data_IF_900759881890
#
_entry.id   IF_900759881890
#
_cell.length_a   1.000
_cell.length_b   1.000
_cell.length_c   1.000
_cell.angle_alpha   90.00
_cell.angle_beta   90.00
_cell.angle_gamma   90.00
#
_symmetry.space_group_name_H-M   'P 1'
#
loop_
_entity.id
_entity.type
_entity.pdbx_description
1 polymer ?
#
# COMPACT_ATOMS: atom_id res chain seq x y z
N UNK A 1 5.83 -0.25 -20.32
CA UNK A 1 4.98 -0.36 -20.51
C UNK A 1 4.55 -0.22 -18.48
N UNK A 2 3.48 0.68 -18.57
CA UNK A 2 2.80 0.42 -17.48
C UNK A 2 1.00 -0.14 -17.61
N UNK A 3 0.93 -1.36 -17.07
CA UNK A 3 -0.96 -1.72 -16.94
C UNK A 3 -0.71 -2.23 -15.64
N UNK A 4 -2.20 -1.34 -15.60
CA UNK A 4 -3.14 -0.67 -14.32
C UNK A 4 -4.26 -2.51 -14.58
N UNK A 5 -4.40 -3.20 -13.49
CA UNK A 5 -4.85 -4.19 -13.06
C UNK A 5 -5.95 -4.16 -11.75
N UNK A 6 -6.82 -3.43 -12.61
CA UNK A 6 -8.10 -3.11 -11.40
C UNK A 6 -8.86 -4.54 -10.89
N UNK A 7 -9.02 -5.16 -9.77
CA UNK A 7 -9.76 -6.05 -9.35
C UNK A 7 -10.88 -5.53 -8.32
N UNK A 8 -12.11 -6.22 -8.30
CA UNK A 8 -13.16 -6.31 -7.73
C UNK A 8 -13.95 -4.62 -7.47
N UNK A 9 -13.39 -3.80 -8.31
CA UNK A 9 -13.59 -2.12 -7.85
C UNK A 9 -12.99 -1.95 -7.10
N UNK A 10 -12.12 -2.27 -6.14
CA UNK A 10 -11.14 -1.47 -4.28
C UNK A 10 -9.72 -1.81 -5.14
N UNK A 11 -9.15 -3.14 -5.26
CA UNK A 11 -7.44 -3.23 -5.42
C UNK A 11 -7.44 -3.42 -6.41
N UNK A 12 -6.31 -2.06 -6.64
CA UNK A 12 -5.64 -1.65 -7.69
C UNK A 12 -4.15 -2.23 -8.16
N UNK A 13 -3.95 -3.00 -9.15
CA UNK A 13 -2.62 -3.36 -9.11
C UNK A 13 -1.72 -2.76 -10.19
N UNK A 14 -0.36 -2.45 -10.16
CA UNK A 14 0.68 -1.83 -11.39
C UNK A 14 1.38 -2.72 -11.26
N UNK A 15 1.70 -2.76 -13.15
CA UNK A 15 2.77 -3.91 -13.46
C UNK A 15 3.48 -3.11 -14.55
N UNK A 16 4.98 -3.11 -14.37
CA UNK A 16 5.87 -2.26 -14.36
C UNK A 16 6.65 -3.26 -15.30
N UNK A 17 7.02 -2.87 -16.68
CA UNK A 17 7.69 -3.58 -17.32
C UNK A 17 8.14 -2.92 -18.38
N UNK A 18 9.63 -3.36 -18.68
CA UNK A 18 10.81 -2.90 -19.41
C UNK A 18 10.60 -4.26 -20.75
N UNK A 19 10.07 -3.96 -21.90
CA UNK A 19 9.71 -4.79 -23.04
C UNK A 19 10.66 -4.69 -24.06
N UNK A 20 10.97 -5.55 -24.93
CA UNK A 20 10.60 -7.41 -25.15
C UNK A 20 10.94 -8.11 -23.88
N UNK A 21 12.43 -7.43 -23.07
CA UNK A 21 13.67 -8.56 -22.24
C UNK A 21 12.89 -8.85 -20.56
N UNK A 22 12.04 -8.11 -19.99
CA UNK A 22 11.83 -7.52 -19.10
C UNK A 22 13.13 -7.03 -18.25
N UNK A 23 13.19 -6.77 -16.60
CA UNK A 23 12.75 -7.29 -15.92
C UNK A 23 11.01 -6.90 -15.76
N UNK A 24 9.75 -7.02 -14.91
CA UNK A 24 8.79 -6.68 -14.66
C UNK A 24 8.33 -6.73 -12.87
N UNK A 25 8.01 -5.70 -12.82
CA UNK A 25 7.60 -5.64 -11.04
C UNK A 25 6.16 -5.99 -11.07
N UNK A 26 5.71 -6.66 -10.09
CA UNK A 26 3.91 -6.15 -9.51
C UNK A 26 3.92 -5.52 -8.50
N UNK A 27 3.42 -4.51 -8.04
CA UNK A 27 2.85 -3.38 -6.98
C UNK A 27 1.50 -3.68 -6.85
N UNK A 28 1.45 -3.71 -5.63
CA UNK A 28 -0.37 -3.09 -4.77
C UNK A 28 0.03 -1.56 -4.67
N UNK A 29 -1.36 -1.67 -5.29
CA UNK A 29 -1.08 0.69 -5.53
C UNK A 29 -2.16 0.62 -4.06
N UNK A 30 -1.81 1.52 -3.50
CA UNK A 30 -2.40 1.82 -1.73
C UNK A 30 -2.06 3.27 -1.51
N UNK A 31 -3.20 4.29 -0.79
CA UNK A 31 -3.49 5.72 -0.53
C UNK A 31 -3.09 6.56 -1.75
N UNK A 32 -4.02 6.08 -2.95
CA UNK A 32 -4.57 7.01 -3.62
C UNK A 32 -4.93 8.44 -3.70
N UNK A 33 -4.28 9.53 -3.77
CA UNK A 33 -4.31 10.88 -3.86
C UNK A 33 -4.63 11.50 -5.07
N UNK A 34 -6.14 11.94 -5.67
CA UNK A 34 -5.24 12.59 -6.71
C UNK A 34 -5.08 14.20 -6.88
N UNK A 35 -4.80 14.51 -8.15
CA UNK A 35 -4.63 16.58 -8.32
C UNK A 35 -6.25 16.95 -8.01
N UNK A 36 -7.09 16.70 -7.96
CA UNK A 36 -7.98 17.37 -7.48
C UNK A 36 -8.56 17.41 -6.10
N UNK A 37 -7.65 16.83 -5.34
CA UNK A 37 -7.66 17.11 -4.10
C UNK A 37 -7.10 18.50 -3.82
N UNK A 38 -7.72 19.28 -2.70
CA UNK A 38 -7.52 20.51 -2.03
C UNK A 38 -6.48 21.43 -1.64
N UNK A 39 -5.52 19.79 -1.14
CA UNK A 39 -4.44 20.05 -0.50
C UNK A 39 -3.34 20.35 -1.43
N UNK A 40 -3.26 20.14 -2.86
CA UNK A 40 -2.29 20.03 -3.75
C UNK A 40 -2.43 21.45 -5.04
N UNK A 41 -2.03 22.18 -4.32
CA UNK A 41 -2.00 23.10 -4.76
C UNK A 41 -1.34 24.02 -5.99
N UNK A 42 -0.16 22.69 -6.50
CA UNK A 42 0.89 23.19 -7.46
C UNK A 42 0.25 23.11 -8.99
N UNK A 43 0.87 23.46 -9.76
CA UNK A 43 0.54 23.12 -11.17
C UNK A 43 1.91 22.98 -11.90
N UNK A 44 1.56 21.93 -12.53
CA UNK A 44 2.98 21.47 -13.70
C UNK A 44 2.83 21.39 -15.21
N UNK A 45 3.73 22.02 -15.72
CA UNK A 45 3.89 21.55 -17.44
C UNK A 45 3.35 19.94 -17.51
N UNK A 46 2.22 20.01 -18.49
CA UNK A 46 1.89 18.51 -18.94
C UNK A 46 3.12 17.80 -18.97
N UNK A 47 3.74 18.15 -20.18
CA UNK A 47 5.41 17.80 -20.98
C UNK A 47 6.43 18.29 -20.58
N UNK A 48 6.84 18.75 -19.45
CA UNK A 48 8.28 18.96 -18.87
C UNK A 48 8.93 18.00 -18.56
N UNK A 49 9.87 17.77 -18.66
CA UNK A 49 10.61 16.57 -18.48
C UNK A 49 11.13 16.60 -16.63
N UNK A 50 10.83 15.49 -16.00
CA UNK A 50 10.70 15.04 -15.06
C UNK A 50 12.08 15.27 -14.31
N UNK A 51 12.43 15.56 -13.56
CA UNK A 51 13.49 15.28 -12.38
C UNK A 51 12.79 13.90 -11.50
N UNK A 52 13.84 13.23 -11.18
CA UNK A 52 13.45 11.60 -10.47
C UNK A 52 14.59 11.73 -9.71
N UNK A 53 13.81 11.94 -8.31
CA UNK A 53 14.63 12.27 -6.64
C UNK A 53 13.97 10.69 -6.45
N UNK A 54 15.16 9.92 -5.46
CA UNK A 54 15.13 8.77 -5.34
C UNK A 54 15.83 8.62 -3.91
N UNK A 55 15.28 8.27 -2.79
CA UNK A 55 15.99 7.87 -1.41
C UNK A 55 16.56 7.01 -1.75
N UNK A 56 18.00 7.51 -0.34
CA UNK A 56 19.52 6.90 0.09
C UNK A 56 18.92 5.42 -0.45
N UNK A 57 18.18 5.08 0.14
CA UNK A 57 17.75 3.51 0.37
C UNK A 57 18.07 2.52 -0.70
N UNK A 58 17.62 3.50 -1.93
CA UNK A 58 17.63 2.85 -3.67
C UNK A 58 19.19 2.32 -4.00
N UNK A 59 20.70 3.05 -3.24
CA UNK A 59 21.18 2.40 -3.68
C UNK A 59 22.20 1.90 -2.60
N UNK A 60 21.36 1.15 -1.50
CA UNK A 60 22.18 0.36 0.03
C UNK A 60 22.29 -0.95 -1.34
N UNK A 61 23.33 -1.26 -0.99
CA UNK A 61 23.62 -2.83 -1.86
C UNK A 61 22.87 -4.17 -1.13
N UNK A 62 23.24 -4.32 0.20
CA UNK A 62 21.82 -5.50 0.70
C UNK A 62 20.43 -5.32 -0.10
N UNK A 63 19.69 -4.47 -0.47
CA UNK A 63 18.49 -4.52 -1.08
C UNK A 63 18.63 -3.97 -2.57
N UNK A 64 19.09 -5.24 -3.30
CA UNK A 64 19.23 -5.06 -4.91
C UNK A 64 17.96 -4.79 -5.46
N UNK A 65 16.65 -5.69 -4.74
CA UNK A 65 15.72 -5.64 -5.44
C UNK A 65 15.26 -3.89 -5.62
N UNK A 66 15.23 -2.92 -4.64
CA UNK A 66 15.45 -1.94 -4.59
C UNK A 66 15.67 -0.90 -5.63
N UNK A 67 17.42 -1.11 -5.76
CA UNK A 67 18.24 -0.28 -7.10
C UNK A 67 18.00 -1.41 -8.31
N UNK A 68 17.28 -2.36 -8.56
CA UNK A 68 16.24 -3.10 -10.54
C UNK A 68 15.37 -1.80 -10.14
N UNK A 69 14.14 -1.54 -8.80
CA UNK A 69 13.11 -0.60 -9.42
C UNK A 69 13.34 0.29 -9.62
N UNK A 70 14.59 1.07 -8.87
CA UNK A 70 15.34 2.05 -9.17
C UNK A 70 15.25 2.61 -10.53
N UNK A 71 16.56 1.35 -11.63
CA UNK A 71 16.08 1.75 -12.92
C UNK A 71 15.16 0.84 -13.80
N UNK A 72 14.21 0.38 -12.89
CA UNK A 72 12.51 0.16 -14.08
C UNK A 72 12.10 1.74 -13.73
N UNK A 73 12.10 2.13 -12.44
CA UNK A 73 11.59 3.45 -12.48
C UNK A 73 11.95 4.84 -13.62
N UNK A 74 13.52 4.63 -13.66
CA UNK A 74 14.10 5.33 -14.87
C UNK A 74 13.97 5.52 -15.88
N UNK A 75 13.61 4.01 -16.62
CA UNK A 75 13.20 3.91 -17.91
C UNK A 75 12.11 3.72 -18.13
N UNK A 76 11.15 3.67 -17.19
CA UNK A 76 9.61 3.68 -17.44
C UNK A 76 9.02 5.03 -17.25
N UNK A 77 8.97 5.94 -16.14
CA UNK A 77 8.99 7.84 -15.87
C UNK A 77 9.45 8.18 -16.41
N UNK A 78 10.96 8.00 -16.61
CA UNK A 78 12.19 9.08 -17.44
C UNK A 78 10.83 9.59 -18.44
N UNK A 79 11.52 10.51 -18.84
CA UNK A 79 11.35 11.14 -20.48
C UNK A 79 12.99 11.42 -21.12
N UNK A 80 13.29 10.79 -22.37
CA UNK A 80 14.60 10.69 -23.27
C UNK A 80 14.42 11.94 -22.99
N UNK A 81 16.33 12.39 -23.43
CA UNK A 81 16.60 13.46 -24.04
C UNK A 81 16.14 13.80 -25.75
N UNK A 82 15.45 14.83 -25.97
CA UNK A 82 14.94 15.31 -27.12
C UNK A 82 13.82 14.66 -27.48
N UNK A 83 12.92 14.54 -26.10
CA UNK A 83 11.57 13.77 -26.95
C UNK A 83 10.81 14.61 -27.68
N UNK A 84 10.18 13.81 -28.93
CA UNK A 84 9.47 15.54 -29.58
C UNK A 84 8.35 15.85 -29.14
N UNK A 85 6.94 15.27 -28.14
CA UNK A 85 6.46 16.32 -27.07
C UNK A 85 7.03 16.54 -25.46
N UNK A 86 8.51 16.64 -26.02
CA UNK A 86 9.12 17.27 -24.23
C UNK A 86 9.40 18.80 -24.55
N UNK A 87 8.52 19.37 -23.55
CA UNK A 87 8.99 20.94 -23.43
C UNK A 87 10.57 20.93 -22.45
N UNK A 88 11.05 22.42 -23.18
CA UNK A 88 12.19 22.80 -22.60
C UNK A 88 12.80 23.09 -21.07
N UNK A 89 11.78 23.11 -20.53
CA UNK A 89 11.56 24.03 -18.81
C UNK A 89 11.57 22.25 -18.02
N UNK A 90 12.18 22.86 -17.00
CA UNK A 90 11.86 21.86 -16.10
C UNK A 90 11.24 22.07 -14.48
N UNK A 91 10.03 21.40 -14.60
CA UNK A 91 9.29 22.64 -13.88
C UNK A 91 8.75 21.67 -12.32
N UNK A 92 8.85 20.09 -12.78
CA UNK A 92 8.15 18.87 -11.81
C UNK A 92 9.37 17.88 -11.82
N UNK A 93 9.09 17.30 -10.10
CA UNK A 93 10.15 16.53 -9.50
C UNK A 93 9.19 15.20 -9.25
N UNK A 94 9.68 14.12 -9.42
CA UNK A 94 9.03 12.84 -8.82
C UNK A 94 10.02 12.81 -7.74
N UNK A 95 9.33 12.03 -6.66
CA UNK A 95 10.24 11.50 -5.49
C UNK A 95 9.43 10.21 -5.08
N UNK A 96 10.14 9.21 -5.16
CA UNK A 96 10.20 8.28 -4.54
C UNK A 96 10.95 7.58 -3.72
N UNK A 97 9.91 7.84 -2.34
CA UNK A 97 10.24 7.64 -0.47
C UNK A 97 10.24 6.26 -0.20
N UNK A 98 11.37 5.63 0.46
CA UNK A 98 11.08 4.35 1.01
C UNK A 98 10.67 4.12 2.36
N UNK A 99 9.43 3.50 2.47
CA UNK A 99 9.18 3.76 4.38
C UNK A 99 8.11 2.76 4.55
N UNK A 100 8.10 2.10 5.48
CA UNK A 100 7.46 0.68 5.85
C UNK A 100 7.30 -0.33 4.98
N UNK A 101 8.61 -0.64 4.22
CA UNK A 101 8.50 -1.47 2.79
C UNK A 101 7.16 -0.83 2.04
N UNK A 102 7.01 0.27 1.61
CA UNK A 102 6.51 0.77 0.86
C UNK A 102 7.03 1.93 -0.12
N UNK A 103 7.15 2.05 -1.17
CA UNK A 103 7.35 3.01 -1.85
C UNK A 103 6.67 4.25 -1.85
N UNK A 104 6.71 5.31 -1.64
CA UNK A 104 5.61 6.65 -1.87
C UNK A 104 6.38 7.48 -3.10
N UNK A 105 5.05 7.61 -3.82
CA UNK A 105 5.15 8.56 -4.68
C UNK A 105 4.62 9.51 -4.75
N UNK A 106 5.33 10.87 -4.67
CA UNK A 106 4.82 12.21 -4.88
C UNK A 106 5.52 12.80 -6.18
N UNK A 107 4.33 13.75 -6.18
CA UNK A 107 5.02 14.83 -7.55
C UNK A 107 4.78 16.70 -6.69
N UNK A 108 5.87 17.03 -7.32
CA UNK A 108 6.60 18.73 -7.02
C UNK A 108 6.54 19.11 -7.98
N UNK A 109 5.97 20.32 -7.93
CA UNK A 109 6.15 21.25 -8.62
C UNK A 109 7.41 22.14 -7.92
N UNK A 110 8.68 22.64 -9.13
CA UNK A 110 9.99 23.51 -9.00
C UNK A 110 9.20 24.95 -9.15
N UNK A 111 9.13 25.64 -8.04
CA UNK A 111 8.50 27.44 -8.32
C UNK A 111 10.08 28.14 -8.28
N UNK A 112 10.18 28.21 -9.64
CA UNK A 112 11.13 28.96 -10.05
C UNK A 112 11.97 30.70 -9.71
N UNK A 113 11.60 31.54 -8.50
CA UNK A 113 11.77 32.28 -7.66
C UNK A 113 12.13 32.06 -6.58
N UNK A 114 11.90 30.70 -6.17
CA UNK A 114 12.71 30.29 -4.57
C UNK A 114 13.26 28.96 -4.27
N UNK A 115 13.37 28.07 -5.70
CA UNK A 115 13.56 26.61 -5.19
C UNK A 115 13.03 25.71 -4.36
N UNK A 116 11.31 26.70 -4.12
CA UNK A 116 10.67 26.03 -2.91
C UNK A 116 9.59 24.42 -4.05
N UNK A 117 9.44 23.76 -3.42
CA UNK A 117 8.58 22.54 -3.72
C UNK A 117 7.22 23.31 -3.15
N UNK A 118 6.12 23.38 -4.64
CA UNK A 118 4.91 22.79 -3.84
C UNK A 118 3.95 21.50 -4.12
N UNK A 119 3.51 20.75 -3.50
CA UNK A 119 3.15 19.20 -4.32
C UNK A 119 1.78 19.30 -5.22
N UNK A 120 2.09 18.71 -6.10
CA UNK A 120 0.78 18.80 -7.38
C UNK A 120 0.01 17.86 -7.12
N UNK A 121 0.55 16.13 -7.43
CA UNK A 121 0.11 15.13 -7.08
C UNK A 121 0.11 14.37 -8.33
N UNK A 122 -0.49 13.43 -8.68
CA UNK A 122 -0.87 12.18 -7.79
C UNK A 122 0.25 12.03 -6.66
N UNK A 123 -0.33 11.40 -5.81
CA UNK A 123 0.09 10.87 -4.57
C UNK A 123 0.01 9.59 -4.28
N UNK A 124 0.92 8.27 -4.17
CA UNK A 124 -0.17 7.15 -4.09
C UNK A 124 1.77 6.09 -3.19
N UNK A 125 1.09 5.14 -2.63
CA UNK A 125 2.51 4.36 -1.89
C UNK A 125 2.36 2.94 -2.84
N UNK A 126 2.84 2.14 -3.51
CA UNK A 126 3.45 1.42 -3.79
C UNK A 126 4.13 0.18 -3.07
N UNK A 127 3.05 -1.22 -2.80
CA UNK A 127 3.79 -2.39 -2.12
C UNK A 127 4.52 -3.24 -3.38
N UNK A 128 5.33 -4.03 -3.09
CA UNK A 128 5.95 -4.61 -3.72
C UNK A 128 5.33 -6.23 -3.37
N UNK A 129 4.99 -6.78 -4.43
CA UNK A 129 4.77 -8.15 -4.28
C UNK A 129 5.50 -8.74 -5.05
N UNK A 130 5.98 -8.92 -6.32
CA UNK A 130 7.29 -9.59 -7.54
C UNK A 130 7.68 -9.38 -8.24
N UNK A 131 8.88 -9.80 -8.29
CA UNK A 131 10.29 -9.19 -9.55
C UNK A 131 9.75 -10.38 -10.57
N UNK A 132 9.86 -10.25 -12.04
CA UNK A 132 9.97 -11.56 -12.70
C UNK A 132 11.09 -10.75 -13.77
N UNK A 133 11.87 -11.84 -14.26
CA UNK A 133 12.89 -11.71 -15.10
C UNK A 133 12.69 -12.05 -16.16
N UNK A 134 11.14 -11.82 -16.61
CA UNK A 134 11.00 -11.67 -18.16
C UNK A 134 9.73 -10.39 -17.81
N UNK A 135 9.06 -10.07 -19.45
CA UNK A 135 8.23 -9.17 -18.76
C UNK A 135 6.70 -9.56 -19.50
N UNK A 136 6.32 -9.28 -18.31
CA UNK A 136 4.95 -10.42 -17.49
C UNK A 136 4.81 -11.46 -17.68
N UNK A 137 5.90 -12.22 -17.44
CA UNK A 137 6.37 -13.49 -17.49
C UNK A 137 7.86 -13.91 -16.65
N UNK A 138 8.21 -15.32 -17.06
CA UNK A 138 9.75 -15.39 -16.71
C UNK A 138 9.67 -16.16 -14.58
N UNK A 139 10.67 -16.88 -14.74
CA UNK A 139 11.25 -16.72 -13.04
C UNK A 139 10.81 -15.54 -12.30
N UNK A 140 10.45 -15.98 -11.04
CA UNK A 140 10.34 -15.09 -9.78
C UNK A 140 11.64 -14.78 -9.43
N UNK A 141 12.04 -13.50 -9.50
CA UNK A 141 13.42 -13.28 -9.17
C UNK A 141 13.62 -12.63 -7.31
N UNK A 142 12.01 -11.92 -7.05
CA UNK A 142 12.42 -11.54 -5.89
C UNK A 142 10.39 -11.98 -5.54
N UNK A 143 10.57 -12.02 -4.36
CA UNK A 143 8.58 -11.84 -3.52
C UNK A 143 9.17 -11.03 -2.75
N UNK A 144 8.10 -10.05 -2.22
CA UNK A 144 8.11 -9.78 -0.86
C UNK A 144 7.62 -10.81 -0.05
N UNK A 145 7.87 -10.60 1.47
CA UNK A 145 7.65 -11.60 2.56
C UNK A 145 6.69 -10.88 3.29
N UNK A 146 6.90 -9.82 3.13
CA UNK A 146 5.68 -9.04 3.96
C UNK A 146 4.55 -8.77 3.33
N UNK A 147 5.06 -8.97 1.73
CA UNK A 147 3.24 -8.54 1.30
C UNK A 147 2.26 -9.54 1.42
N UNK A 148 1.12 -8.69 1.88
CA UNK A 148 -0.43 -9.30 2.71
C UNK A 148 -1.63 -8.77 1.68
N UNK A 149 -2.00 -9.44 0.63
CA UNK A 149 -3.26 -9.48 -0.21
C UNK A 149 -4.33 -9.22 0.42
N UNK A 150 -4.99 -8.28 0.12
CA UNK A 150 -6.56 -7.65 0.34
C UNK A 150 -7.32 -8.01 0.67
N UNK A 151 -7.62 -9.13 -0.13
CA UNK A 151 -8.25 -10.60 -0.22
C UNK A 151 -8.19 -11.06 0.90
N UNK A 152 -7.00 -11.20 1.77
CA UNK A 152 -6.76 -12.19 2.55
C UNK A 152 -7.39 -11.58 4.07
N UNK A 153 -6.45 -9.63 3.91
CA UNK A 153 -7.21 -9.24 5.12
C UNK A 153 -8.57 -9.01 4.95
N UNK A 154 -9.10 -8.95 3.90
CA UNK A 154 -10.87 -8.96 3.93
C UNK A 154 -11.73 -10.50 4.46
N UNK A 155 -10.76 -11.25 4.16
CA UNK A 155 -11.42 -12.71 4.55
C UNK A 155 -10.82 -12.91 6.53
N UNK A 156 -9.89 -12.28 6.57
CA UNK A 156 -9.80 -12.74 8.00
C UNK A 156 -10.21 -11.91 8.85
N UNK A 157 -10.59 -10.59 8.55
CA UNK A 157 -11.69 -9.51 9.27
C UNK A 157 -12.90 -10.11 9.18
N UNK A 158 -13.43 -10.94 8.31
CA UNK A 158 -14.74 -11.27 8.46
C UNK A 158 -14.44 -12.82 9.25
N UNK A 159 -13.41 -13.93 8.97
CA UNK A 159 -13.31 -14.77 10.21
C UNK A 159 -13.84 -13.69 11.73
N UNK A 160 -12.60 -13.47 11.85
CA UNK A 160 -13.24 -12.72 13.21
C UNK A 160 -14.26 -12.30 13.76
N UNK A 161 -15.53 -11.83 12.84
CA UNK A 161 -16.37 -11.55 12.82
C UNK A 161 -17.37 -12.66 13.17
N UNK A 162 -17.73 -13.61 12.42
CA UNK A 162 -17.98 -15.03 12.51
C UNK A 162 -17.83 -15.39 13.78
N UNK A 163 -16.81 -15.58 14.46
CA UNK A 163 -16.20 -16.16 15.80
C UNK A 163 -17.33 -15.52 17.04
N UNK A 164 -17.63 -14.64 16.54
CA UNK A 164 -18.26 -13.78 17.74
C UNK A 164 -19.92 -13.92 18.03
N UNK A 165 -20.50 -14.71 16.66
CA UNK A 165 -21.86 -15.37 16.96
C UNK A 165 -21.81 -16.61 17.90
N UNK A 166 -20.55 -17.70 17.76
CA UNK A 166 -20.29 -19.07 18.38
C UNK A 166 -19.77 -18.65 19.67
N UNK A 167 -19.11 -17.35 20.00
CA UNK A 167 -18.48 -17.08 21.17
C UNK A 167 -19.78 -16.37 22.19
N UNK A 168 -20.53 -15.97 21.24
CA UNK A 168 -22.04 -15.61 21.96
C UNK A 168 -23.18 -16.56 22.14
N UNK A 169 -22.85 -17.37 21.63
CA UNK A 169 -24.07 -18.79 21.66
C UNK A 169 -23.07 -20.12 23.02
N UNK A 170 -21.74 -19.87 23.28
CA UNK A 170 -20.94 -20.39 23.84
C UNK A 170 -21.13 -19.89 25.32
N UNK A 171 -21.21 -18.70 25.61
CA UNK A 171 -21.33 -17.68 26.80
C UNK A 171 -22.44 -17.58 27.18
N UNK A 172 -23.52 -17.76 26.49
CA UNK A 172 -25.00 -18.18 26.59
C UNK A 172 -25.15 -19.74 27.21
N UNK A 173 -24.56 -20.49 26.73
CA UNK A 173 -24.53 -22.20 27.24
C UNK A 173 -23.91 -22.31 28.50
N UNK A 174 -22.74 -21.87 28.47
CA UNK A 174 -21.82 -21.51 30.20
C UNK A 174 -22.56 -21.03 30.97
N UNK A 175 -23.25 -19.77 30.36
CA UNK A 175 -24.33 -19.04 31.18
C UNK A 175 -25.32 -19.65 32.11
N UNK A 176 -26.18 -20.54 31.54
CA UNK A 176 -26.87 -21.48 31.44
C UNK A 176 -26.29 -22.57 32.50
N UNK A 177 -25.53 -23.06 32.08
CA UNK A 177 -24.55 -24.16 33.14
C UNK A 177 -24.44 -23.29 34.26
N UNK A 178 -23.72 -22.35 34.63
CA UNK A 178 -23.46 -21.56 35.85
C UNK A 178 -24.32 -20.95 36.56
N UNK A 179 -25.99 -20.98 36.01
CA UNK A 179 -27.14 -20.94 36.61
C UNK A 179 -27.49 -21.79 37.20
N UNK A 180 -27.46 -23.28 36.70
CA UNK A 180 -28.12 -24.76 36.81
C UNK A 180 -27.15 -25.12 37.86
N UNK A 181 -25.82 -25.14 38.16
CA UNK A 181 -24.72 -25.64 38.83
C UNK A 181 -25.04 -24.72 39.86
N UNK A 182 -25.61 -23.22 39.80
CA UNK A 182 -25.83 -22.52 41.75
C UNK A 182 -26.95 -23.16 42.08
N UNK A 183 -26.69 -23.65 43.31
CA UNK A 183 -27.28 -24.66 44.11
C UNK A 183 -27.80 -23.17 45.37
N UNK A 184 -27.20 -22.02 45.24
CA UNK A 184 -27.72 -21.10 46.37
C UNK A 184 -26.83 -19.46 45.66
N UNK A 185 -27.95 -18.94 45.42
CA UNK A 185 -27.98 -17.77 44.67
C UNK A 185 -27.22 -16.32 45.80
N UNK A 186 -26.85 -16.67 47.06
CA UNK A 186 -26.38 -15.70 48.33
C UNK A 186 -25.99 -16.79 49.16
N UNK A 187 -24.79 -16.70 50.03
CA UNK A 187 -24.66 -17.90 50.86
C UNK A 187 -25.74 -17.42 51.99
N UNK A 188 -26.31 -18.75 52.23
CA UNK A 188 -27.23 -18.83 53.43
C UNK A 188 -27.07 -18.68 54.66
N UNK A 189 -27.10 -17.83 55.29
CA UNK A 189 -26.84 -17.56 56.94
C UNK A 189 -27.85 -18.60 57.12
N UNK A 190 -27.68 -19.78 58.20
CA UNK A 190 -27.95 -20.79 58.45
C UNK A 190 -28.76 -20.11 60.17
N UNK A 191 -28.40 -19.37 60.62
CA UNK A 191 -29.51 -18.45 61.41
C UNK A 191 -30.12 -17.39 60.89
N UNK A 192 -30.34 -17.44 60.19
CA UNK A 192 -31.48 -16.14 59.44
C UNK A 192 -33.40 -16.69 59.77
N UNK A 193 -33.10 -17.73 59.84
CA UNK A 193 -34.94 -18.15 60.18
C UNK A 193 -35.24 -18.14 61.81
N UNK A 194 -34.05 -17.61 62.42
CA UNK A 194 -34.39 -18.10 63.92
C UNK A 194 -35.26 -17.30 64.77
N UNK A 195 -35.94 -16.37 64.17
CA UNK A 195 -36.78 -15.28 64.88
C UNK A 195 -37.79 -15.26 64.40
N UNK A 196 -38.65 -16.01 64.10
CA UNK A 196 -40.25 -15.63 63.37
C UNK A 196 -40.69 -16.24 64.30
#
# INVERSE_FOLDING_TARGET
ILFFEARKKKDLYLWLSCVPNGPSAKFLVENIHTTAELKLTGNCLKASRPVLAFDAVFDDPDQPHLRLLRELFVQTLGTPNQHPRSQAYLDKVFTFGHLNDRIWFRTYQIAEESGTLVEVGPRFSLNLIRIFAGSFCGAVLYSNPKYVSPNWVRHNLLLGKSDKYAARTQAKILLEERRKSRKHTYAVDELDDIFE
#
